data_IF_693461435141
#
_entry.id   IF_693461435141
#
_cell.length_a   1.000
_cell.length_b   1.000
_cell.length_c   1.000
_cell.angle_alpha   90.00
_cell.angle_beta   90.00
_cell.angle_gamma   90.00
#
_symmetry.space_group_name_H-M   'P 1'
#
loop_
_entity.id
_entity.type
_entity.pdbx_description
1 polymer ?
#
# COMPACT_ATOMS: atom_id res chain seq x y z
N UNK A 1 -3.99 2.27 -4.13
CA UNK A 1 -2.75 1.71 -3.75
C UNK A 1 -2.91 0.54 -2.46
N UNK A 2 -2.49 -0.61 -2.40
CA UNK A 2 -2.25 -1.55 -1.74
C UNK A 2 -1.46 -0.77 -0.52
N UNK A 3 -1.81 -1.23 0.82
CA UNK A 3 -0.73 -0.68 2.32
C UNK A 3 0.03 -1.99 2.14
N UNK A 4 1.29 -1.70 3.03
CA UNK A 4 2.27 -2.38 3.55
C UNK A 4 1.83 -3.85 3.84
N UNK A 5 2.73 -4.62 3.05
CA UNK A 5 3.10 -6.39 2.80
C UNK A 5 3.68 -6.67 3.97
N UNK A 6 3.15 -7.76 4.54
CA UNK A 6 4.04 -8.69 5.63
C UNK A 6 4.95 -9.91 4.40
N UNK A 7 6.03 -9.99 5.02
CA UNK A 7 7.00 -10.65 4.36
C UNK A 7 8.13 -11.04 5.16
N UNK A 8 8.19 -12.78 5.29
CA UNK A 8 9.31 -12.80 6.06
C UNK A 8 10.36 -13.83 5.02
N UNK A 9 11.79 -13.44 5.33
CA UNK A 9 12.77 -14.20 5.02
C UNK A 9 13.02 -14.49 2.92
N UNK A 10 12.47 -13.03 2.63
CA UNK A 10 12.24 -12.64 1.04
C UNK A 10 13.48 -12.57 0.66
N UNK A 11 13.66 -13.55 -0.68
CA UNK A 11 14.63 -12.86 -1.89
C UNK A 11 14.79 -12.19 -2.22
N UNK A 12 15.35 -11.63 -3.15
CA UNK A 12 15.58 -10.44 -4.28
C UNK A 12 15.26 -11.17 -5.57
N UNK A 13 14.18 -10.52 -6.09
CA UNK A 13 14.04 -10.87 -7.99
C UNK A 13 14.72 -10.17 -8.66
N UNK A 14 15.73 -10.55 -9.52
CA UNK A 14 16.39 -9.65 -10.57
C UNK A 14 15.48 -9.96 -11.60
N UNK A 15 15.74 -9.15 -12.75
CA UNK A 15 14.46 -9.33 -14.15
C UNK A 15 15.82 -8.92 -15.46
N UNK A 16 15.56 -10.32 -16.12
CA UNK A 16 16.05 -10.30 -17.66
C UNK A 16 15.21 -9.50 -18.56
N UNK A 17 16.08 -9.25 -19.50
CA UNK A 17 15.13 -8.18 -20.72
C UNK A 17 15.50 -9.14 -21.50
N UNK A 18 13.97 -9.28 -22.17
CA UNK A 18 12.71 -10.25 -22.82
C UNK A 18 11.99 -9.19 -23.26
N UNK A 19 11.02 -10.24 -23.97
CA UNK A 19 9.62 -9.36 -24.87
C UNK A 19 8.77 -9.14 -23.76
N UNK A 20 8.65 -10.03 -23.19
CA UNK A 20 7.76 -9.67 -21.94
C UNK A 20 7.70 -8.62 -20.96
N UNK A 21 6.36 -7.94 -20.82
CA UNK A 21 6.08 -6.86 -19.73
C UNK A 21 6.38 -7.14 -18.82
N UNK A 22 7.33 -6.31 -17.92
CA UNK A 22 6.83 -6.74 -16.43
C UNK A 22 6.89 -5.70 -15.73
N UNK A 23 6.30 -5.90 -14.70
CA UNK A 23 5.79 -4.28 -13.55
C UNK A 23 5.90 -5.19 -12.40
N UNK A 24 6.59 -4.32 -11.71
CA UNK A 24 6.67 -4.30 -10.46
C UNK A 24 5.89 -4.39 -9.27
N UNK A 25 5.35 -5.06 -8.83
CA UNK A 25 4.13 -5.21 -7.99
C UNK A 25 4.77 -4.50 -6.30
N UNK A 26 5.72 -5.21 -6.24
CA UNK A 26 6.38 -5.40 -4.41
C UNK A 26 7.80 -4.98 -4.46
N UNK A 27 8.29 -4.35 -3.59
CA UNK A 27 9.93 -3.63 -3.37
C UNK A 27 10.06 -3.51 -2.27
N UNK A 28 11.09 -3.93 -1.82
CA UNK A 28 11.28 -3.06 -0.57
C UNK A 28 11.76 -1.72 -0.28
N UNK A 29 11.77 -0.99 1.15
CA UNK A 29 12.19 0.27 0.94
C UNK A 29 13.49 0.51 0.55
N UNK A 30 14.09 1.80 0.00
CA UNK A 30 15.33 2.08 0.38
C UNK A 30 16.02 1.77 1.10
N UNK A 31 16.10 1.61 2.35
CA UNK A 31 16.58 1.03 3.47
C UNK A 31 16.48 -0.52 3.36
N UNK A 32 17.36 -1.29 2.76
CA UNK A 32 17.15 -2.75 2.62
C UNK A 32 18.17 -3.10 2.76
N UNK A 33 18.82 -4.22 3.15
CA UNK A 33 20.04 -5.41 3.31
C UNK A 33 20.00 -6.38 2.98
N UNK A 34 20.88 -6.90 1.81
CA UNK A 34 21.09 -8.10 1.04
C UNK A 34 21.65 -8.84 1.61
N UNK A 35 21.49 -10.02 2.22
CA UNK A 35 22.80 -11.53 2.19
C UNK A 35 22.57 -12.33 1.62
N UNK A 36 23.92 -12.71 1.38
CA UNK A 36 24.32 -13.62 0.17
C UNK A 36 24.15 -15.23 1.29
N UNK A 37 23.47 -16.28 0.85
CA UNK A 37 23.28 -17.77 1.41
C UNK A 37 25.04 -17.95 1.20
N UNK A 38 25.46 -18.78 2.19
CA UNK A 38 24.57 -19.33 3.58
C UNK A 38 25.15 -18.40 4.51
N UNK A 39 23.86 -17.97 5.31
CA UNK A 39 24.31 -16.78 6.48
C UNK A 39 23.14 -17.33 7.61
N UNK A 40 23.65 -17.00 8.79
CA UNK A 40 23.31 -17.75 9.92
C UNK A 40 21.99 -16.07 10.95
N UNK A 41 21.04 -16.44 10.79
CA UNK A 41 20.01 -15.42 11.38
C UNK A 41 20.26 -15.46 13.08
N UNK A 42 21.33 -14.44 13.28
CA UNK A 42 21.24 -14.65 14.86
C UNK A 42 20.17 -13.65 15.88
N UNK A 43 19.26 -14.10 16.44
CA UNK A 43 18.45 -13.02 17.13
C UNK A 43 18.95 -11.59 18.23
N UNK A 44 20.17 -11.89 17.98
CA UNK A 44 21.10 -10.79 18.78
C UNK A 44 21.37 -9.57 17.47
N UNK A 45 21.56 -9.81 16.53
CA UNK A 45 20.79 -8.53 15.60
C UNK A 45 19.39 -8.00 15.67
N UNK A 46 19.05 -8.42 16.04
CA UNK A 46 17.38 -7.59 16.25
C UNK A 46 17.67 -6.77 17.26
N UNK A 47 18.73 -6.94 18.20
CA UNK A 47 18.59 -6.25 19.48
C UNK A 47 20.03 -5.04 19.43
N UNK A 48 20.93 -5.14 17.95
CA UNK A 48 21.75 -4.29 17.94
C UNK A 48 20.99 -2.82 17.26
N UNK A 49 21.90 -1.34 17.88
CA UNK A 49 21.09 -0.29 17.11
C UNK A 49 21.46 0.07 15.51
N UNK A 50 20.17 -0.21 14.84
CA UNK A 50 20.01 0.30 13.46
C UNK A 50 20.97 1.14 13.01
N UNK A 51 22.51 1.03 12.72
CA UNK A 51 22.76 2.14 11.68
C UNK A 51 22.66 2.75 10.55
N UNK A 52 22.58 3.74 10.14
CA UNK A 52 21.90 3.90 8.80
C UNK A 52 23.29 3.54 7.60
N UNK A 53 23.99 3.34 8.50
CA UNK A 53 25.47 3.05 7.03
C UNK A 53 25.72 1.41 7.07
N UNK A 54 24.08 0.62 7.96
CA UNK A 54 24.33 -1.00 7.89
C UNK A 54 23.08 -1.34 6.37
N UNK A 55 22.89 -0.05 5.84
CA UNK A 55 21.79 -0.44 4.39
C UNK A 55 22.32 0.25 3.39
N UNK A 56 21.29 -0.47 2.15
CA UNK A 56 22.00 -0.42 1.10
C UNK A 56 20.63 0.95 0.37
N UNK A 57 21.13 1.76 -0.30
CA UNK A 57 20.33 2.97 -0.63
C UNK A 57 19.71 2.20 -1.78
N UNK A 58 19.20 1.30 -1.88
CA UNK A 58 18.89 0.35 -2.91
C UNK A 58 17.36 -0.54 -2.74
N UNK A 59 15.91 0.28 -3.38
CA UNK A 59 15.01 -0.75 -3.64
C UNK A 59 15.42 -2.28 -3.98
N UNK A 60 14.72 -3.20 -3.33
CA UNK A 60 15.08 -4.72 -3.94
C UNK A 60 13.49 -5.03 -4.26
N UNK A 61 13.45 -5.73 -5.33
CA UNK A 61 12.06 -6.25 -6.01
C UNK A 61 11.61 -7.48 -5.47
N UNK A 62 10.57 -7.79 -5.12
CA UNK A 62 10.08 -9.03 -4.26
C UNK A 62 8.81 -9.57 -4.76
N UNK A 63 7.96 -8.46 -5.86
CA UNK A 63 6.77 -9.01 -6.30
C UNK A 63 7.11 -8.47 -7.49
N UNK A 64 6.46 -9.45 -8.86
CA UNK A 64 6.64 -8.69 -10.57
C UNK A 64 4.96 -9.77 -10.61
N UNK A 65 5.10 -8.79 -11.86
CA UNK A 65 3.52 -9.50 -12.74
C UNK A 65 4.43 -9.25 -13.91
N UNK A 66 3.87 -9.98 -15.00
CA UNK A 66 4.97 -10.63 -15.94
C UNK A 66 3.96 -10.74 -16.87
N UNK A 67 3.37 -10.14 -18.20
CA UNK A 67 2.58 -10.52 -19.03
C UNK A 67 2.96 -10.88 -20.49
N UNK A 68 3.16 -11.59 -21.14
CA UNK A 68 3.34 -11.76 -22.81
C UNK A 68 3.25 -13.34 -23.18
N UNK A 69 3.83 -14.02 -24.00
CA UNK A 69 3.67 -15.22 -24.78
C UNK A 69 5.05 -15.97 -23.50
N UNK A 70 4.95 -17.06 -23.46
CA UNK A 70 5.86 -17.62 -22.50
C UNK A 70 6.09 -19.04 -23.32
N UNK A 71 7.47 -18.76 -24.06
CA UNK A 71 7.65 -20.52 -24.74
C UNK A 71 7.81 -21.12 -23.74
N UNK A 72 6.78 -22.48 -24.12
CA UNK A 72 6.94 -23.57 -24.21
C UNK A 72 8.74 -24.11 -23.82
N UNK A 73 8.88 -24.73 -22.26
CA UNK A 73 10.01 -25.53 -22.29
C UNK A 73 10.38 -26.75 -22.83
N UNK A 74 9.40 -27.31 -23.87
CA UNK A 74 9.27 -28.27 -24.54
C UNK A 74 9.14 -28.07 -25.88
N UNK A 75 9.55 -26.49 -26.36
CA UNK A 75 9.29 -25.78 -27.77
C UNK A 75 10.21 -26.49 -28.56
N UNK A 76 11.66 -27.08 -28.62
CA UNK A 76 12.62 -27.65 -29.16
C UNK A 76 12.99 -28.62 -28.19
N UNK A 77 12.09 -29.73 -27.38
CA UNK A 77 12.31 -30.87 -26.75
C UNK A 77 11.49 -32.02 -27.03
N UNK A 78 11.69 -33.42 -26.78
CA UNK A 78 10.66 -34.10 -27.07
C UNK A 78 9.87 -34.56 -25.35
N UNK A 79 8.73 -33.76 -25.45
CA UNK A 79 8.28 -33.68 -24.38
C UNK A 79 7.40 -35.42 -23.91
N UNK A 80 7.78 -35.51 -22.61
CA UNK A 80 7.11 -37.07 -22.33
C UNK A 80 5.18 -37.28 -22.64
N UNK A 81 4.97 -36.42 -22.61
CA UNK A 81 3.23 -36.08 -23.01
C UNK A 81 3.09 -35.59 -24.49
N UNK A 82 1.57 -35.54 -24.46
CA UNK A 82 0.96 -35.01 -25.53
C UNK A 82 0.44 -33.57 -25.11
N UNK A 83 1.23 -32.49 -25.73
CA UNK A 83 0.48 -30.83 -25.43
C UNK A 83 -0.05 -30.55 -26.39
N UNK A 84 -0.71 -29.11 -26.63
CA UNK A 84 -1.20 -28.22 -27.52
C UNK A 84 -0.10 -27.11 -27.92
N UNK A 85 0.83 -27.40 -28.93
CA UNK A 85 1.39 -26.36 -29.20
C UNK A 85 1.09 -25.19 -30.12
N UNK A 86 -0.31 -25.05 -29.86
CA UNK A 86 -0.98 -23.63 -30.07
C UNK A 86 -1.00 -22.69 -28.95
N UNK A 87 -0.67 -23.56 -27.41
CA UNK A 87 -1.01 -22.87 -26.21
C UNK A 87 0.19 -21.63 -26.42
N UNK A 88 1.56 -22.30 -26.52
CA UNK A 88 2.34 -21.25 -26.96
C UNK A 88 2.20 -19.96 -27.51
N UNK A 89 1.29 -19.93 -28.47
CA UNK A 89 1.11 -17.77 -29.23
C UNK A 89 0.28 -17.62 -28.26
N UNK A 90 -0.61 -18.10 -27.18
CA UNK A 90 -1.36 -17.24 -26.59
C UNK A 90 -0.37 -15.95 -25.35
N UNK A 91 -1.06 -15.23 -25.04
CA UNK A 91 -0.92 -14.06 -23.99
C UNK A 91 -0.90 -14.80 -22.68
N UNK A 92 -0.24 -14.44 -21.73
CA UNK A 92 -0.31 -15.30 -20.41
C UNK A 92 0.28 -14.00 -19.27
N UNK A 93 -0.35 -14.16 -18.52
CA UNK A 93 -0.28 -13.23 -17.28
C UNK A 93 0.77 -14.12 -15.94
N UNK A 94 1.49 -14.02 -15.20
CA UNK A 94 2.10 -14.65 -14.23
C UNK A 94 2.37 -13.26 -12.97
N UNK A 95 1.68 -13.71 -11.84
CA UNK A 95 2.81 -12.97 -11.11
C UNK A 95 3.82 -13.48 -9.96
N UNK A 96 4.74 -13.22 -9.72
CA UNK A 96 5.72 -14.26 -8.82
C UNK A 96 5.89 -13.05 -7.81
N UNK A 97 6.10 -13.52 -6.40
CA UNK A 97 5.94 -13.15 -4.86
C UNK A 97 7.53 -14.32 -4.64
N UNK A 98 8.74 -13.83 -4.18
CA UNK A 98 9.47 -14.28 -3.69
C UNK A 98 9.52 -14.86 -2.58
N UNK A 99 8.21 -14.34 -1.40
CA UNK A 99 8.10 -14.91 0.00
C UNK A 99 7.11 -16.45 -0.25
N UNK A 100 7.29 -17.03 0.40
CA UNK A 100 6.16 -18.55 0.24
C UNK A 100 5.44 -18.37 1.58
N UNK A 101 6.00 -17.68 2.41
CA UNK A 101 4.97 -17.37 3.92
C UNK A 101 3.67 -16.41 3.89
N UNK A 102 3.81 -15.29 2.60
CA UNK A 102 3.03 -14.25 2.13
C UNK A 102 1.61 -14.86 2.32
N UNK A 103 1.12 -16.11 1.86
CA UNK A 103 -0.15 -16.35 1.59
C UNK A 103 -0.59 -17.31 2.95
N UNK A 104 -0.08 -17.21 4.13
CA UNK A 104 -0.17 -18.21 5.36
C UNK A 104 -0.47 -17.52 6.41
N UNK A 105 -1.66 -18.24 6.93
CA UNK A 105 -2.08 -17.68 8.17
C UNK A 105 -1.36 -17.93 9.33
N UNK A 106 -1.16 -17.03 10.18
CA UNK A 106 -0.71 -17.20 11.70
C UNK A 106 -2.01 -17.93 12.68
N UNK A 107 -1.29 -18.48 13.04
CA UNK A 107 -1.98 -19.35 14.48
C UNK A 107 -2.46 -19.01 15.47
N UNK A 108 -3.19 -18.68 16.14
CA UNK A 108 -3.57 -18.36 17.47
C UNK A 108 -4.43 -19.68 18.37
N UNK A 109 -3.84 -20.10 19.11
CA UNK A 109 -3.97 -21.61 20.09
C UNK A 109 -4.55 -22.69 18.73
N UNK A 110 -4.69 -22.87 17.68
CA UNK A 110 -4.92 -23.53 16.50
C UNK A 110 -5.85 -22.91 15.86
N UNK A 111 -6.39 -21.52 16.30
CA UNK A 111 -7.10 -20.99 15.38
C UNK A 111 -6.78 -20.47 14.10
N UNK A 112 -6.84 -20.56 12.66
CA UNK A 112 -6.36 -19.74 12.19
C UNK A 112 -6.79 -18.01 12.31
N UNK A 113 -5.76 -16.73 12.22
CA UNK A 113 -5.61 -15.35 12.37
C UNK A 113 -6.04 -15.31 10.96
N UNK A 114 -6.71 -14.09 10.76
CA UNK A 114 -6.74 -13.38 9.21
C UNK A 114 -5.55 -12.89 8.65
N UNK A 115 -5.72 -13.53 7.33
CA UNK A 115 -4.34 -13.40 6.15
C UNK A 115 -3.77 -11.61 6.45
N UNK A 116 -2.32 -11.93 6.78
CA UNK A 116 -1.85 -10.86 6.75
C UNK A 116 -1.51 -9.75 8.11
N UNK A 117 -2.77 -10.42 9.32
CA UNK A 117 -2.29 -10.34 10.85
C UNK A 117 -1.16 -11.09 11.99
N UNK A 118 -0.47 -9.85 12.20
CA UNK A 118 1.05 -10.38 12.68
C UNK A 118 1.04 -10.76 14.31
N UNK A 119 0.40 -11.53 14.84
CA UNK A 119 -0.11 -11.56 16.11
C UNK A 119 0.97 -10.95 17.08
N UNK A 120 2.28 -10.97 16.68
CA UNK A 120 3.57 -10.23 17.51
C UNK A 120 3.60 -8.43 17.71
N UNK A 121 3.03 -7.99 16.39
CA UNK A 121 3.27 -6.49 16.72
C UNK A 121 1.65 -6.18 16.60
N UNK A 122 0.81 -6.91 16.58
CA UNK A 122 -0.79 -6.85 16.54
C UNK A 122 -0.94 -5.73 15.46
N UNK A 123 -0.35 -5.98 14.17
CA UNK A 123 -1.07 -5.37 13.18
C UNK A 123 -1.17 -5.80 11.99
N UNK A 124 -2.63 -5.77 10.99
CA UNK A 124 -3.02 -6.17 10.13
C UNK A 124 -2.34 -5.55 8.45
N UNK A 125 -1.66 -6.36 8.02
CA UNK A 125 -1.17 -6.16 6.62
C UNK A 125 -1.97 -6.42 5.43
N UNK A 126 -1.91 -5.91 4.45
CA UNK A 126 -2.15 -5.92 3.22
C UNK A 126 -2.41 -6.79 2.48
N UNK A 127 -1.47 -8.12 3.03
CA UNK A 127 -1.19 -9.25 2.26
C UNK A 127 -2.50 -9.98 2.10
N UNK A 128 -4.04 -10.27 1.98
CA UNK A 128 -5.02 -10.54 1.88
C UNK A 128 -5.38 -10.08 0.56
N UNK A 129 -5.57 -8.33 0.73
CA UNK A 129 -5.82 -7.85 -0.14
C UNK A 129 -5.00 -7.74 -1.27
N UNK A 130 -3.57 -8.11 -1.50
CA UNK A 130 -2.62 -7.77 -2.37
C UNK A 130 -3.02 -9.27 -2.79
N UNK A 131 -2.93 -10.56 -2.68
CA UNK A 131 -3.46 -11.49 -3.13
C UNK A 131 -4.69 -11.63 -3.91
N UNK A 132 -6.09 -11.05 -3.10
CA UNK A 132 -6.94 -11.11 -3.73
C UNK A 132 -6.83 -10.39 -5.25
N UNK A 133 -6.36 -9.45 -5.08
CA UNK A 133 -6.63 -8.33 -5.81
C UNK A 133 -5.51 -8.66 -7.27
N UNK A 134 -4.64 -9.40 -6.97
CA UNK A 134 -3.55 -10.37 -7.95
C UNK A 134 -4.35 -11.73 -8.67
N UNK A 135 -5.07 -12.33 -8.17
CA UNK A 135 -5.85 -13.40 -8.32
C UNK A 135 -7.23 -12.44 -9.45
N UNK A 136 -7.52 -11.62 -9.05
CA UNK A 136 -8.81 -11.11 -9.61
C UNK A 136 -8.16 -10.12 -10.86
N UNK A 137 -6.84 -9.88 -11.13
CA UNK A 137 -6.37 -9.13 -12.10
C UNK A 137 -6.07 -10.36 -13.18
N UNK A 138 -5.39 -11.75 -12.57
CA UNK A 138 -5.18 -12.79 -13.83
C UNK A 138 -5.96 -13.25 -13.93
N UNK A 139 -7.56 -13.44 -13.47
CA UNK A 139 -8.52 -13.76 -14.02
C UNK A 139 -9.21 -12.77 -15.18
N UNK A 140 -8.50 -11.33 -14.98
CA UNK A 140 -9.18 -10.52 -16.33
C UNK A 140 -10.32 -9.74 -15.38
N UNK A 141 -10.67 -9.33 -14.48
CA UNK A 141 -11.60 -9.10 -13.84
C UNK A 141 -11.45 -7.67 -13.34
N UNK A 142 -10.60 -6.62 -14.24
CA UNK A 142 -10.30 -5.81 -13.92
C UNK A 142 -11.42 -4.43 -13.77
N UNK A 143 -12.52 -4.93 -13.70
CA UNK A 143 -14.18 -3.71 -12.90
C UNK A 143 -13.70 -3.66 -11.70
N UNK A 144 -13.16 -5.23 -10.99
CA UNK A 144 -13.62 -5.07 -9.68
C UNK A 144 -12.60 -4.30 -8.96
N UNK A 145 -11.28 -4.35 -9.65
CA UNK A 145 -10.12 -3.45 -9.06
C UNK A 145 -10.06 -1.72 -9.07
N UNK A 146 -11.13 -1.75 -10.27
CA UNK A 146 -11.20 -0.21 -10.78
C UNK A 146 -12.17 0.41 -9.51
N UNK A 147 -13.68 -0.54 -8.58
CA UNK A 147 -13.88 0.05 -7.56
C UNK A 147 -13.26 0.00 -6.64
N UNK A 148 -12.39 -1.25 -6.33
CA UNK A 148 -11.18 -1.15 -4.49
C UNK A 148 -10.82 0.04 -4.77
N UNK A 149 -9.80 0.37 -5.96
CA UNK A 149 -9.21 1.69 -5.95
C UNK A 149 -9.47 2.82 -5.47
N UNK A 150 -11.08 2.91 -5.54
CA UNK A 150 -11.55 4.26 -5.41
C UNK A 150 -11.08 4.49 -3.68
N UNK A 151 -10.64 5.06 -3.80
CA UNK A 151 -9.72 5.32 -1.79
C UNK A 151 -11.11 6.82 -1.58
N UNK A 152 -12.12 6.15 -0.72
CA UNK A 152 -12.70 7.13 0.14
C UNK A 152 -11.82 8.34 1.11
N UNK A 153 -11.62 8.70 0.90
CA UNK A 153 -10.71 9.63 1.91
C UNK A 153 -11.78 10.60 2.63
N UNK A 154 -12.16 9.71 4.00
CA UNK A 154 -12.24 10.44 5.28
C UNK A 154 -11.72 11.85 5.13
N UNK A 155 -12.55 12.95 5.42
CA UNK A 155 -11.34 13.92 5.99
C UNK A 155 -11.82 13.66 7.57
N UNK A 156 -10.37 12.88 8.20
CA UNK A 156 -10.49 13.01 9.69
C UNK A 156 -9.93 14.39 10.28
N UNK A 157 -10.77 15.05 10.91
CA UNK A 157 -9.91 15.96 11.41
C UNK A 157 -8.67 15.77 12.58
N UNK A 158 -7.57 16.69 12.10
CA UNK A 158 -6.14 16.48 12.96
C UNK A 158 -6.41 17.03 14.08
N UNK A 159 -6.70 15.32 14.97
CA UNK A 159 -6.73 16.06 16.72
C UNK A 159 -5.54 16.82 17.01
N UNK A 160 -4.40 16.63 16.65
CA UNK A 160 -2.95 17.52 17.07
C UNK A 160 -3.75 19.00 16.86
N UNK A 161 -3.96 18.97 15.76
CA UNK A 161 -4.28 20.86 15.25
C UNK A 161 -5.44 21.14 15.78
N UNK A 162 -6.37 20.79 16.12
CA UNK A 162 -7.58 21.16 16.39
C UNK A 162 -7.50 20.97 18.35
N UNK A 163 -6.63 20.55 18.82
CA UNK A 163 -5.85 20.96 20.36
C UNK A 163 -5.16 22.12 20.28
N UNK A 164 -4.29 22.46 19.57
CA UNK A 164 -3.38 23.81 19.63
C UNK A 164 -4.22 24.77 18.97
N UNK A 165 -5.28 24.70 17.95
CA UNK A 165 -6.17 25.91 17.44
C UNK A 165 -7.26 25.87 18.29
N UNK A 166 -8.00 25.43 19.08
CA UNK A 166 -8.81 25.09 19.92
C UNK A 166 -9.77 26.85 20.14
N UNK A 167 -8.53 27.58 20.99
CA UNK A 167 -8.88 28.66 21.62
C UNK A 167 -8.75 29.52 20.64
N UNK A 168 -7.95 29.56 19.67
CA UNK A 168 -8.44 30.72 18.48
C UNK A 168 -9.84 30.40 17.30
N UNK A 169 -9.77 28.94 17.25
CA UNK A 169 -11.16 28.75 16.85
C UNK A 169 -12.46 29.09 17.46
N UNK A 170 -12.62 28.89 18.64
CA UNK A 170 -13.76 29.68 19.85
C UNK A 170 -13.77 30.72 19.94
N UNK A 171 -12.49 31.78 19.74
CA UNK A 171 -12.38 33.01 19.93
C UNK A 171 -13.47 33.38 18.26
N UNK A 172 -13.13 33.04 17.41
CA UNK A 172 -13.31 33.20 15.61
C UNK A 172 -14.74 32.85 15.97
N UNK A 173 -15.22 31.68 16.41
CA UNK A 173 -16.40 31.12 16.21
C UNK A 173 -17.77 32.30 17.20
N UNK A 174 -17.42 32.88 18.00
CA UNK A 174 -18.22 33.56 18.99
C UNK A 174 -17.98 34.95 18.78
N UNK A 175 -16.52 35.50 18.31
CA UNK A 175 -16.27 36.67 18.59
C UNK A 175 -16.32 37.50 16.78
N UNK A 176 -16.85 37.09 16.16
CA UNK A 176 -17.02 37.27 14.74
C UNK A 176 -18.42 37.34 14.75
N UNK A 177 -19.51 36.89 14.30
CA UNK A 177 -21.26 37.19 14.86
C UNK A 177 -21.27 38.44 15.32
N UNK A 178 -20.77 38.43 16.72
CA UNK A 178 -21.04 39.38 17.41
C UNK A 178 -20.50 40.95 16.47
N UNK A 179 -19.25 41.04 16.17
CA UNK A 179 -18.59 42.11 15.28
C UNK A 179 -19.65 42.53 14.43
N UNK A 180 -20.00 41.37 13.47
CA UNK A 180 -20.68 41.88 12.20
C UNK A 180 -22.40 42.49 12.85
N UNK A 181 -22.50 41.78 13.84
CA UNK A 181 -24.07 42.34 14.16
C UNK A 181 -23.93 43.36 15.14
N UNK A 182 -23.05 44.16 15.74
CA UNK A 182 -22.29 45.59 16.49
C UNK A 182 -22.29 46.09 15.11
N UNK A 183 -21.33 45.78 13.98
CA UNK A 183 -21.54 46.45 13.14
C UNK A 183 -22.61 47.06 12.32
N UNK A 184 -23.72 46.07 12.01
CA UNK A 184 -24.81 46.50 10.95
C UNK A 184 -25.48 47.55 12.28
N UNK A 185 -25.43 46.65 13.30
CA UNK A 185 -26.83 47.90 14.54
C UNK A 185 -25.79 49.28 14.41
N UNK A 186 -24.31 49.86 14.28
CA UNK A 186 -24.04 50.91 14.34
C UNK A 186 -24.14 51.82 12.66
N UNK A 187 -24.23 50.81 11.40
CA UNK A 187 -24.70 51.22 10.20
C UNK A 187 -26.15 51.44 10.20
N UNK A 188 -26.82 50.45 10.80
CA UNK A 188 -28.17 50.72 11.24
C UNK A 188 -28.59 52.53 12.31
N UNK A 189 -28.05 52.67 12.87
CA UNK A 189 -27.92 53.74 13.85
C UNK A 189 -27.70 54.36 13.12
N UNK A 190 -26.47 55.01 12.41
CA UNK A 190 -25.97 56.01 11.58
C UNK A 190 -26.66 56.34 10.86
N UNK A 191 -27.60 55.56 9.79
CA UNK A 191 -28.71 55.65 8.55
C UNK A 191 -29.74 56.44 9.29
N UNK A 192 -29.88 55.71 10.14
CA UNK A 192 -31.25 56.40 10.81
C UNK A 192 -31.36 57.66 11.33
N UNK A 193 -29.99 57.88 12.04
CA UNK A 193 -29.92 59.07 12.75
C UNK A 193 -29.76 60.64 11.57
N UNK A 194 -29.16 59.91 10.22
CA UNK A 194 -29.07 60.87 9.13
C UNK A 194 -30.01 61.15 8.45
N UNK A 195 -31.25 59.72 8.62
CA UNK A 195 -32.57 60.24 8.11
C UNK A 195 -33.53 61.32 8.34
N UNK A 196 -33.52 61.21 10.24
CA UNK A 196 -34.41 61.44 10.99
C UNK A 196 -33.66 63.16 11.55
N UNK A 197 -32.66 63.37 10.78
CA UNK A 197 -31.81 65.04 11.65
C UNK A 197 -31.82 66.23 10.64
N UNK A 198 -32.83 65.61 9.49
CA UNK A 198 -33.74 67.03 8.84
C UNK A 198 -34.94 66.89 9.04
#
# INVERSE_FOLDING_TARGET
AVGNVLQQFVSSIDTLKNQTKKTILLSTSNRSKVRKPPFMIALEEATKPIKPTNFEDKSNITGVLIEGKFPSLFQNRIAPFTWDKTADTRPAKMAIFSDGNMGENQLDKGNPLELGYDKWTNNLYANKQLLQNTVHYLMGENNRLILRSKEIRLAFLDQTLVAEEKEKIQTVIFALPLAILALIGLLFSSLRRRVYRR
#
